data_IF_264103005388
#
_entry.id   IF_264103005388
#
_cell.length_a   1.000
_cell.length_b   1.000
_cell.length_c   1.000
_cell.angle_alpha   90.00
_cell.angle_beta   90.00
_cell.angle_gamma   90.00
#
_symmetry.space_group_name_H-M   'P 1'
#
loop_
_entity.id
_entity.type
_entity.pdbx_description
1 polymer ?
#
# COMPACT_ATOMS: atom_id res chain seq x y z
N UNK A 1 17.26 -20.07 16.49
CA UNK A 1 17.71 -18.91 15.86
C UNK A 1 17.27 -17.83 15.55
N UNK A 2 17.27 -16.78 15.15
CA UNK A 2 16.34 -15.46 15.23
C UNK A 2 15.78 -15.37 13.85
N UNK A 3 14.58 -15.19 13.26
CA UNK A 3 14.23 -14.80 12.04
C UNK A 3 14.61 -13.24 11.60
N UNK A 4 15.30 -13.69 9.70
CA UNK A 4 15.64 -12.37 9.59
C UNK A 4 14.55 -11.63 8.87
N UNK A 5 13.75 -10.65 9.33
CA UNK A 5 12.62 -9.94 9.03
C UNK A 5 13.08 -8.49 8.12
N UNK A 6 12.68 -8.40 6.98
CA UNK A 6 12.76 -7.28 6.24
C UNK A 6 11.71 -6.55 6.68
N UNK A 7 11.64 -5.08 7.14
CA UNK A 7 10.82 -4.10 7.24
C UNK A 7 10.48 -3.40 6.04
N UNK A 8 9.72 -3.32 5.32
CA UNK A 8 9.63 -3.26 4.02
C UNK A 8 8.93 -1.46 4.12
N UNK A 9 9.45 -0.51 3.56
CA UNK A 9 8.84 0.40 3.86
C UNK A 9 9.31 1.83 2.16
N UNK A 10 8.33 2.94 2.32
CA UNK A 10 8.79 3.54 1.18
C UNK A 10 7.50 3.25 0.47
N UNK A 11 7.55 3.06 -1.35
CA UNK A 11 6.74 2.75 -2.38
C UNK A 11 6.67 4.02 -3.08
N UNK A 12 5.93 4.02 -4.41
CA UNK A 12 5.81 4.37 -5.22
C UNK A 12 4.97 5.41 -5.47
N UNK A 13 3.69 5.49 -3.95
CA UNK A 13 2.66 6.54 -4.09
C UNK A 13 3.34 7.71 -3.24
N UNK A 14 2.49 8.61 -3.36
CA UNK A 14 2.39 9.91 -2.59
C UNK A 14 2.76 10.19 -0.89
N UNK A 15 2.36 8.49 -0.59
CA UNK A 15 2.21 8.08 0.98
C UNK A 15 3.79 7.57 1.49
N UNK A 16 4.51 8.19 0.26
CA UNK A 16 6.29 7.25 0.52
C UNK A 16 6.41 7.87 2.01
N UNK A 17 6.50 9.11 2.40
CA UNK A 17 7.28 9.85 3.28
C UNK A 17 6.64 9.08 4.51
N UNK A 18 5.29 8.71 4.64
CA UNK A 18 4.13 8.13 6.08
C UNK A 18 4.99 6.94 6.09
N UNK A 19 4.66 6.19 4.89
CA UNK A 19 5.71 4.51 4.83
C UNK A 19 6.74 4.55 5.43
N UNK A 20 7.41 4.81 5.11
CA UNK A 20 8.88 5.43 5.93
C UNK A 20 9.33 5.49 7.60
N UNK A 21 8.23 6.49 7.83
CA UNK A 21 7.59 6.73 9.28
C UNK A 21 7.59 5.55 10.36
N UNK A 22 6.30 4.83 9.19
CA UNK A 22 5.22 3.64 9.78
C UNK A 22 6.43 2.60 10.19
N UNK A 23 7.50 2.42 8.79
CA UNK A 23 8.28 0.90 9.01
C UNK A 23 9.88 1.43 9.98
N UNK A 24 9.73 2.47 10.00
CA UNK A 24 10.63 2.83 11.18
C UNK A 24 10.53 2.53 12.63
N UNK A 25 8.83 2.94 12.88
CA UNK A 25 8.19 2.76 14.03
C UNK A 25 8.78 1.24 13.98
N UNK A 26 7.81 0.21 13.84
CA UNK A 26 8.50 -1.09 13.66
C UNK A 26 9.42 -1.68 13.52
N UNK A 27 10.44 -1.08 12.90
CA UNK A 27 12.09 -1.89 12.94
C UNK A 27 12.12 -1.20 14.54
N UNK A 28 12.09 -0.15 15.10
CA UNK A 28 12.37 0.02 16.39
C UNK A 28 12.09 -0.55 17.60
N UNK A 29 10.55 -0.77 17.52
CA UNK A 29 9.66 -1.70 18.40
C UNK A 29 9.46 -2.82 18.02
N UNK A 30 10.05 -3.83 16.98
CA UNK A 30 10.19 -5.51 17.06
C UNK A 30 10.89 -6.20 18.00
N UNK A 31 10.59 -7.17 18.47
CA UNK A 31 11.46 -8.16 19.67
C UNK A 31 12.65 -8.15 18.52
N UNK A 32 13.73 -7.99 19.22
CA UNK A 32 14.87 -8.68 19.04
C UNK A 32 15.34 -9.68 19.80
N UNK A 33 15.00 -10.29 20.65
CA UNK A 33 15.02 -11.47 21.39
C UNK A 33 14.79 -12.71 20.17
N UNK A 34 13.80 -12.71 19.48
CA UNK A 34 13.30 -13.54 18.34
C UNK A 34 13.76 -13.16 17.17
N UNK A 35 14.07 -11.99 16.28
CA UNK A 35 14.04 -11.41 15.06
C UNK A 35 15.02 -10.59 15.05
N UNK A 36 15.51 -10.75 13.53
CA UNK A 36 16.47 -9.78 13.29
C UNK A 36 16.41 -8.85 11.91
N UNK A 37 16.13 -7.52 12.58
CA UNK A 37 14.99 -6.51 11.61
C UNK A 37 16.10 -6.15 10.59
N UNK A 38 15.26 -5.73 9.52
CA UNK A 38 16.30 -5.11 8.66
C UNK A 38 15.65 -4.05 7.85
N UNK A 39 15.81 -2.90 7.29
CA UNK A 39 15.27 -1.74 6.85
C UNK A 39 15.36 -2.03 5.15
N UNK A 40 14.16 -1.81 4.31
CA UNK A 40 14.18 -2.14 3.18
C UNK A 40 13.49 -1.23 2.65
N UNK A 41 13.76 -0.31 1.72
CA UNK A 41 13.11 0.53 1.20
C UNK A 41 12.91 0.48 -0.15
N UNK A 42 11.45 0.38 -0.47
CA UNK A 42 11.35 0.03 -2.09
C UNK A 42 10.85 1.38 -2.78
N UNK A 43 11.60 1.54 -3.58
CA UNK A 43 11.53 2.71 -4.50
C UNK A 43 11.01 2.04 -6.05
N UNK A 44 10.64 2.72 -7.01
CA UNK A 44 9.95 2.37 -7.95
C UNK A 44 11.01 1.57 -9.04
N UNK A 45 12.19 2.05 -9.35
CA UNK A 45 13.15 1.80 -9.54
C UNK A 45 14.63 0.43 -9.17
N UNK A 46 14.40 1.04 -7.58
CA UNK A 46 15.54 0.39 -7.11
C UNK A 46 15.05 -0.10 -5.38
N UNK A 47 15.40 -1.11 -4.85
CA UNK A 47 14.99 -1.87 -3.62
C UNK A 47 16.61 -1.83 -3.08
N UNK A 48 17.00 -1.63 -1.46
CA UNK A 48 17.79 -1.42 -1.25
C UNK A 48 17.62 -1.68 0.62
N UNK A 49 18.58 -2.38 0.76
CA UNK A 49 18.78 -2.46 2.37
C UNK A 49 19.39 -1.19 2.82
N UNK A 50 19.51 -0.33 4.14
CA UNK A 50 19.78 0.60 4.47
C UNK A 50 20.05 0.19 5.72
N UNK A 51 21.47 0.11 5.71
CA UNK A 51 21.94 -0.59 7.31
C UNK A 51 22.05 1.30 8.12
N UNK A 52 22.38 0.95 9.78
CA UNK A 52 22.48 2.14 10.40
C UNK A 52 23.53 3.01 10.03
N UNK A 53 24.10 2.92 8.75
CA UNK A 53 25.02 4.09 8.50
C UNK A 53 24.84 4.24 7.50
N UNK A 54 23.18 4.77 7.47
CA UNK A 54 22.94 5.17 5.82
C UNK A 54 23.47 4.29 4.38
N UNK A 55 24.48 3.30 4.81
CA UNK A 55 25.17 2.96 3.60
C UNK A 55 23.58 1.77 2.75
N UNK A 56 23.59 2.02 1.40
CA UNK A 56 22.29 1.75 0.86
C UNK A 56 23.00 0.25 0.13
N UNK A 57 22.50 -1.16 0.33
CA UNK A 57 22.43 -2.32 -0.70
C UNK A 57 21.68 -2.92 -1.67
N UNK A 58 21.82 -3.08 -3.02
CA UNK A 58 20.74 -3.09 -3.55
C UNK A 58 20.10 -4.67 -3.10
N UNK A 59 18.69 -4.55 -3.58
CA UNK A 59 18.51 -5.97 -3.22
C UNK A 59 17.96 -6.71 -4.62
N UNK A 60 18.77 -8.38 -4.68
CA UNK A 60 18.57 -8.95 -5.85
C UNK A 60 17.15 -9.57 -5.60
N UNK A 61 16.23 -8.60 -6.67
CA UNK A 61 15.13 -8.82 -6.91
C UNK A 61 14.61 -10.48 -7.17
N UNK A 62 15.62 -11.09 -7.53
CA UNK A 62 14.89 -12.67 -8.65
C UNK A 62 14.79 -13.84 -7.20
N UNK A 63 15.70 -13.44 -5.94
CA UNK A 63 15.19 -14.80 -4.73
C UNK A 63 15.58 -13.36 -3.36
N UNK A 64 14.95 -12.04 -3.64
CA UNK A 64 15.00 -10.96 -2.61
C UNK A 64 15.90 -11.36 -1.47
N UNK A 65 16.96 -11.30 -1.83
CA UNK A 65 18.27 -11.28 -0.99
C UNK A 65 19.06 -10.33 -1.18
N UNK A 66 19.98 -10.06 -0.23
CA UNK A 66 21.16 -8.70 -0.07
C UNK A 66 22.37 -9.42 -0.11
N UNK A 67 23.53 -9.03 -1.03
CA UNK A 67 25.05 -9.22 -0.24
C UNK A 67 25.79 -7.93 0.85
N UNK A 68 26.25 -8.66 1.37
CA UNK A 68 27.08 -7.57 2.37
C UNK A 68 28.28 -8.12 2.99
N UNK A 69 29.01 -7.18 2.32
CA UNK A 69 30.82 -7.97 2.65
C UNK A 69 30.95 -9.71 2.79
N UNK A 70 30.32 -9.64 1.10
CA UNK A 70 30.56 -10.91 0.66
C UNK A 70 29.65 -12.02 1.40
N UNK A 71 28.69 -11.86 2.08
CA UNK A 71 27.62 -12.64 2.44
C UNK A 71 26.44 -12.45 1.92
N UNK A 72 26.19 -13.34 1.97
CA UNK A 72 24.17 -13.42 1.17
C UNK A 72 23.04 -13.23 2.37
N UNK A 73 23.05 -12.63 2.50
CA UNK A 73 21.39 -12.61 3.31
C UNK A 73 20.22 -12.67 2.84
N UNK A 74 19.62 -13.49 3.27
CA UNK A 74 18.02 -14.00 2.69
C UNK A 74 17.10 -13.67 4.53
N UNK A 75 16.16 -13.12 3.81
CA UNK A 75 15.05 -12.92 4.92
C UNK A 75 14.34 -13.84 5.06
N UNK A 76 13.91 -14.34 5.89
CA UNK A 76 12.31 -15.18 6.35
C UNK A 76 10.74 -14.54 6.39
N UNK A 77 10.92 -13.72 6.52
CA UNK A 77 9.29 -12.63 6.60
C UNK A 77 9.87 -11.11 6.17
N UNK A 78 8.59 -10.95 5.32
CA UNK A 78 8.78 -9.91 4.74
C UNK A 78 7.47 -8.96 5.52
N UNK A 79 7.79 -7.88 6.45
CA UNK A 79 7.02 -7.09 7.03
C UNK A 79 6.65 -5.79 6.57
N UNK A 80 5.38 -5.94 5.48
CA UNK A 80 4.82 -4.95 4.36
C UNK A 80 4.48 -3.57 5.65
N UNK A 81 5.15 -2.18 5.38
CA UNK A 81 4.45 -1.19 6.12
C UNK A 81 4.67 -0.04 4.86
N UNK A 82 4.20 -0.30 3.87
CA UNK A 82 4.44 0.15 2.49
C UNK A 82 2.90 0.55 2.25
N UNK A 83 2.59 1.85 2.65
CA UNK A 83 1.30 2.60 2.03
C UNK A 83 1.17 2.88 0.55
N UNK A 84 -0.33 2.80 0.09
CA UNK A 84 -0.31 2.84 -1.13
C UNK A 84 0.23 1.51 -1.96
N UNK A 85 0.13 1.87 -3.11
CA UNK A 85 1.58 1.04 -4.39
C UNK A 85 3.02 1.23 -4.11
N UNK A 86 3.73 -0.04 -3.99
CA UNK A 86 3.27 -1.33 -4.33
C UNK A 86 2.18 -2.14 -3.35
N UNK A 87 1.85 -1.69 -1.50
CA UNK A 87 1.79 -2.42 -0.76
C UNK A 87 0.63 -2.54 -0.66
N UNK A 88 -0.38 -1.95 -1.10
CA UNK A 88 -1.71 -2.26 -0.86
C UNK A 88 -2.37 -2.59 -2.22
N UNK A 89 -1.65 -2.28 -3.25
CA UNK A 89 -2.54 -3.17 -4.21
C UNK A 89 -2.34 -4.39 -4.81
N UNK A 90 -1.88 -5.76 -4.30
CA UNK A 90 -1.54 -6.52 -4.59
C UNK A 90 0.01 -7.31 -5.21
N UNK A 91 0.69 -5.88 -5.39
CA UNK A 91 1.60 -6.11 -6.35
C UNK A 91 3.01 -6.60 -5.60
N UNK A 92 3.08 -6.13 -4.24
CA UNK A 92 4.12 -6.62 -3.81
C UNK A 92 3.93 -8.01 -3.32
N UNK A 93 2.40 -8.62 -2.36
CA UNK A 93 2.20 -9.65 -1.83
C UNK A 93 2.11 -10.82 -3.09
N UNK A 94 2.06 -10.19 -4.23
CA UNK A 94 2.58 -11.49 -5.66
C UNK A 94 3.46 -11.52 -6.03
N UNK A 95 4.97 -10.78 -5.37
CA UNK A 95 5.97 -10.86 -5.64
C UNK A 95 6.66 -11.95 -4.49
N UNK A 96 6.08 -11.79 -2.96
CA UNK A 96 6.54 -12.43 -2.44
C UNK A 96 5.58 -14.18 -2.30
N UNK A 97 4.67 -14.16 -2.78
CA UNK A 97 4.10 -15.64 -2.64
C UNK A 97 4.59 -16.06 -3.89
N UNK A 98 5.31 -15.66 -5.17
CA UNK A 98 6.10 -16.20 -5.85
C UNK A 98 7.17 -17.04 -5.61
N UNK A 99 8.12 -15.97 -4.54
CA UNK A 99 9.05 -16.52 -3.95
C UNK A 99 8.82 -17.46 -2.65
N UNK A 100 7.84 -17.60 -2.18
CA UNK A 100 7.38 -18.27 -1.05
C UNK A 100 7.69 -17.95 0.01
N UNK A 101 7.77 -16.50 -0.02
CA UNK A 101 8.30 -15.81 1.51
C UNK A 101 7.24 -15.40 1.90
N UNK A 102 7.07 -15.75 3.52
CA UNK A 102 5.60 -15.37 3.99
C UNK A 102 5.76 -14.09 4.63
N UNK A 103 4.72 -13.32 5.24
CA UNK A 103 4.24 -11.91 4.53
C UNK A 103 3.36 -11.63 5.35
N UNK A 104 3.20 -10.41 6.25
CA UNK A 104 2.58 -9.63 7.04
C UNK A 104 1.02 -8.82 5.84
N UNK A 105 -0.32 -9.05 6.29
CA UNK A 105 -1.03 -8.11 5.76
C UNK A 105 -2.25 -9.19 4.82
N UNK A 106 -2.99 -9.36 4.04
CA UNK A 106 -3.82 -10.12 3.19
C UNK A 106 -2.92 -10.87 1.79
N UNK A 107 -3.84 -11.71 1.15
CA UNK A 107 -3.58 -12.14 -0.09
C UNK A 107 -3.44 -10.91 -0.79
N UNK A 108 -3.12 -11.16 -1.82
CA UNK A 108 -2.88 -9.85 -3.36
C UNK A 108 -4.19 -9.40 -3.79
N UNK A 109 -4.91 -10.82 -4.14
CA UNK A 109 -6.47 -10.56 -4.16
C UNK A 109 -7.08 -9.76 -3.50
N UNK A 110 -6.61 -9.98 -2.10
CA UNK A 110 -7.88 -9.08 -0.74
C UNK A 110 -7.25 -7.56 -1.44
N UNK A 111 -6.02 -7.47 -0.98
CA UNK A 111 -5.50 -6.61 -1.10
C UNK A 111 -6.02 -5.53 -2.35
N UNK A 112 -5.58 -5.95 -3.48
CA UNK A 112 -6.12 -5.78 -4.97
C UNK A 112 -7.65 -5.20 -4.16
N UNK A 113 -8.56 -5.94 -3.64
CA UNK A 113 -10.02 -5.87 -3.70
C UNK A 113 -10.25 -4.81 -3.09
N UNK A 114 -9.46 -4.64 -1.76
CA UNK A 114 -9.69 -3.60 -0.75
C UNK A 114 -9.30 -1.99 -0.58
N UNK A 115 -7.82 -2.49 -1.94
CA UNK A 115 -7.67 -0.99 -2.06
C UNK A 115 -8.16 -0.28 -3.42
N UNK A 116 -9.16 -0.96 -3.70
CA UNK A 116 -10.05 -0.08 -5.04
C UNK A 116 -11.40 -0.30 -4.30
N UNK A 117 -11.76 1.01 -3.91
CA UNK A 117 -12.83 1.94 -3.28
C UNK A 117 -14.16 1.33 -3.62
N UNK A 118 -14.29 1.42 -5.00
CA UNK A 118 -15.61 1.09 -5.86
C UNK A 118 -15.66 -0.60 -5.60
N UNK A 119 -14.83 -1.48 -6.09
CA UNK A 119 -14.88 -2.83 -6.16
C UNK A 119 -15.10 -3.48 -4.52
N UNK A 120 -14.26 -2.46 -3.78
CA UNK A 120 -14.91 -2.76 -2.09
C UNK A 120 -15.86 -2.98 -2.06
N UNK A 121 -16.29 -1.71 -2.05
CA UNK A 121 -17.89 -1.31 -1.97
C UNK A 121 -19.04 -1.95 -2.36
N UNK A 122 -18.94 -2.60 -3.87
CA UNK A 122 -19.68 -3.30 -4.69
C UNK A 122 -19.43 -4.83 -4.38
N UNK A 123 -18.28 -5.53 -3.88
CA UNK A 123 -17.96 -6.73 -2.92
C UNK A 123 -18.97 -7.14 -1.70
N UNK A 124 -18.99 -5.68 -1.05
CA UNK A 124 -19.39 -5.81 0.85
C UNK A 124 -21.47 -5.73 0.27
N UNK A 125 -21.79 -4.75 -1.06
CA UNK A 125 -23.31 -4.66 -1.08
C UNK A 125 -23.59 -6.05 -1.80
N UNK A 126 -22.77 -6.61 -2.45
CA UNK A 126 -22.89 -8.31 -3.19
C UNK A 126 -23.40 -8.96 -1.77
N UNK A 127 -22.54 -8.66 -1.07
CA UNK A 127 -22.75 -9.47 0.44
C UNK A 127 -23.67 -9.28 1.04
N UNK A 128 -24.05 -7.98 1.43
CA UNK A 128 -25.43 -7.53 1.88
C UNK A 128 -25.11 -7.17 3.44
N UNK A 129 -23.78 -6.14 2.85
CA UNK A 129 -23.80 -5.29 4.03
C UNK A 129 -23.89 -3.64 3.59
N UNK A 130 -24.50 -3.16 4.29
CA UNK A 130 -25.31 -1.46 3.63
C UNK A 130 -23.81 -0.96 3.58
N UNK A 131 -23.70 -0.30 2.16
CA UNK A 131 -22.71 0.90 2.31
C UNK A 131 -23.58 2.06 1.86
N UNK A 132 -22.49 2.87 2.03
CA UNK A 132 -23.13 3.96 0.77
C UNK A 132 -22.60 4.50 -0.57
N UNK A 133 -23.81 5.39 -0.99
CA UNK A 133 -24.15 5.05 -2.38
C UNK A 133 -22.73 5.62 -3.42
N UNK A 134 -22.66 5.69 -3.96
CA UNK A 134 -21.32 6.06 -4.69
C UNK A 134 -21.49 5.85 -6.53
N UNK A 135 -20.61 6.28 -6.71
CA UNK A 135 -20.77 6.72 -8.82
C UNK A 135 -18.89 6.65 -8.88
N UNK A 136 -18.55 5.86 -9.91
CA UNK A 136 -17.05 6.02 -10.24
C UNK A 136 -17.11 6.91 -11.33
N UNK A 137 -16.00 7.32 -11.57
CA UNK A 137 -16.30 8.81 -12.46
C UNK A 137 -14.88 8.10 -13.01
N UNK A 138 -14.79 8.05 -14.43
CA UNK A 138 -13.62 7.47 -14.87
C UNK A 138 -12.49 8.84 -15.53
N UNK A 139 -11.75 9.06 -16.24
CA UNK A 139 -10.81 10.00 -16.25
C UNK A 139 -11.44 9.89 -18.06
N UNK A 140 -12.11 11.33 -18.33
CA UNK A 140 -11.74 11.82 -19.74
C UNK A 140 -13.94 10.91 -20.05
N UNK A 141 -14.36 10.59 -18.85
CA UNK A 141 -16.30 10.69 -18.98
C UNK A 141 -16.62 11.69 -19.07
N UNK A 142 -17.54 11.57 -20.40
CA UNK A 142 -18.94 12.85 -19.75
C UNK A 142 -18.95 12.91 -18.56
N UNK A 143 -19.13 14.20 -18.01
CA UNK A 143 -19.56 13.89 -16.10
C UNK A 143 -20.77 14.60 -16.58
N UNK A 144 -22.51 13.36 -16.46
CA UNK A 144 -23.38 13.71 -16.43
C UNK A 144 -24.04 14.30 -14.37
N UNK A 145 -23.42 15.69 -14.52
CA UNK A 145 -23.57 16.19 -13.38
C UNK A 145 -25.01 15.77 -12.80
N UNK A 146 -26.14 16.02 -13.60
CA UNK A 146 -27.35 16.05 -12.83
C UNK A 146 -28.13 14.98 -12.57
N UNK A 147 -27.38 13.91 -13.01
CA UNK A 147 -27.17 12.21 -12.39
C UNK A 147 -26.59 11.99 -11.47
N UNK A 148 -25.83 12.91 -11.00
CA UNK A 148 -24.62 12.69 -9.37
C UNK A 148 -26.20 13.33 -8.70
N UNK A 149 -26.45 14.00 -9.18
CA UNK A 149 -27.48 15.06 -8.39
C UNK A 149 -28.75 14.57 -7.84
N UNK A 150 -29.15 13.62 -8.96
CA UNK A 150 -30.49 12.79 -8.87
C UNK A 150 -30.15 11.25 -7.91
N UNK A 151 -29.04 11.13 -7.87
CA UNK A 151 -28.64 10.03 -7.01
C UNK A 151 -27.71 10.41 -5.88
N UNK A 152 -27.37 11.38 -5.28
CA UNK A 152 -26.54 10.94 -4.85
C UNK A 152 -26.87 12.83 -3.63
N UNK A 153 -27.03 12.74 -2.31
CA UNK A 153 -27.11 13.97 -1.83
C UNK A 153 -26.09 14.70 -1.02
N UNK A 154 -25.79 15.91 -1.20
CA UNK A 154 -25.30 16.85 -0.58
C UNK A 154 -25.04 17.24 1.00
N UNK A 155 -24.00 16.42 1.54
CA UNK A 155 -22.67 16.65 1.11
C UNK A 155 -21.86 15.40 0.76
N UNK A 156 -21.13 15.46 -0.45
CA UNK A 156 -20.27 14.54 -0.99
C UNK A 156 -19.23 14.62 -0.72
N UNK A 157 -18.80 13.55 -0.60
CA UNK A 157 -17.04 13.13 -0.64
C UNK A 157 -16.41 12.47 -2.19
N UNK A 158 -15.79 13.26 -2.58
CA UNK A 158 -14.92 13.21 -3.77
C UNK A 158 -13.76 12.56 -3.18
N UNK A 159 -13.45 11.17 -4.02
CA UNK A 159 -12.14 10.74 -3.03
C UNK A 159 -11.28 9.94 -4.64
N UNK A 160 -10.24 9.79 -4.88
CA UNK A 160 -9.28 9.55 -5.76
C UNK A 160 -9.88 7.32 -5.43
N UNK A 161 -10.49 6.82 -6.12
CA UNK A 161 -10.88 5.29 -6.09
C UNK A 161 -9.41 4.46 -5.84
N UNK A 162 -8.29 4.11 -5.90
CA UNK A 162 -6.99 3.74 -5.62
C UNK A 162 -6.56 4.81 -4.49
N UNK A 163 -6.38 5.29 -3.08
CA UNK A 163 -5.81 6.06 -2.64
C UNK A 163 -5.87 5.48 -1.34
N UNK A 164 -5.04 5.70 -0.12
CA UNK A 164 -5.31 5.63 1.11
C UNK A 164 -5.18 7.16 1.69
N UNK A 165 -4.91 6.79 3.49
CA UNK A 165 -4.56 8.23 4.31
C UNK A 165 -5.34 9.13 4.12
N UNK A 166 -6.61 9.30 3.54
CA UNK A 166 -7.23 10.49 3.10
C UNK A 166 -6.83 11.55 2.09
N UNK A 167 -5.56 11.39 1.20
CA UNK A 167 -5.26 11.68 0.09
C UNK A 167 -6.17 11.79 -0.80
N UNK A 168 -6.30 13.57 -1.35
CA UNK A 168 -7.02 13.35 -2.75
C UNK A 168 -8.63 13.60 -2.34
N UNK A 169 -8.63 13.74 -0.75
CA UNK A 169 -10.31 13.81 -0.55
C UNK A 169 -10.74 15.12 -0.40
N UNK A 170 -11.91 15.56 -0.88
CA UNK A 170 -12.75 16.78 -0.93
C UNK A 170 -14.16 16.42 -0.11
N UNK A 171 -14.27 17.25 0.31
CA UNK A 171 -16.01 17.42 1.11
C UNK A 171 -16.60 18.38 -0.01
N UNK A 172 -17.76 18.01 -0.80
CA UNK A 172 -18.65 18.99 -2.01
C UNK A 172 -20.21 19.29 -0.66
N UNK A 173 -20.25 20.41 -0.85
CA UNK A 173 -21.24 20.91 -0.54
C UNK A 173 -22.44 21.50 -1.81
N UNK A 174 -21.67 21.74 -2.45
CA UNK A 174 -22.46 21.78 -4.29
C UNK A 174 -21.69 21.63 -4.71
N UNK A 175 -22.23 21.95 -6.35
CA UNK A 175 -21.57 21.49 -7.40
C UNK A 175 -20.45 22.19 -7.75
N UNK A 176 -20.14 23.36 -7.60
CA UNK A 176 -18.86 24.31 -7.90
C UNK A 176 -17.70 23.59 -7.14
N UNK A 177 -18.10 22.29 -6.39
CA UNK A 177 -16.55 22.07 -5.53
C UNK A 177 -16.26 20.59 -6.05
N UNK A 178 -16.95 20.43 -6.87
CA UNK A 178 -16.88 18.75 -7.33
C UNK A 178 -15.86 19.23 -8.67
N UNK A 179 -15.62 20.29 -9.48
CA UNK A 179 -14.33 20.49 -10.22
C UNK A 179 -13.05 20.66 -9.51
N UNK A 180 -12.20 19.83 -9.34
CA UNK A 180 -11.30 19.49 -8.44
C UNK A 180 -10.44 18.59 -9.82
#
# INVERSE_FOLDING_TARGET
>A
MKKNVAVLMGGYSSEHDISIKSGNTVYNNIDTNNFIPFKIIIEKENWNLINNDGVKYPIHKDDFSVKIDDKKIKFDIAFIMIHGSPGEDGIIQNYFAKLNIPFTGPTADVAKLTFDKKKCTDFAKKNGFNVAKSKLINRGSNLEIENIEENLNYPLFVKANNSGSSYGISKAYNLSLIHI
#
